data_IF_206083765472
#
_entry.id   IF_206083765472
#
_cell.length_a   1.000
_cell.length_b   1.000
_cell.length_c   1.000
_cell.angle_alpha   90.00
_cell.angle_beta   90.00
_cell.angle_gamma   90.00
#
_symmetry.space_group_name_H-M   'P 1'
#
loop_
_entity.id
_entity.type
_entity.pdbx_description
1 polymer ?
#
# COMPACT_ATOMS: atom_id res chain seq x y z
N UNK A 1 8.36 25.57 -9.22
CA UNK A 1 8.68 24.25 -8.81
C UNK A 1 8.07 23.51 -9.59
N UNK A 2 9.20 22.59 -9.93
CA UNK A 2 8.89 21.72 -11.24
C UNK A 2 7.51 20.48 -11.12
N UNK A 3 6.80 19.92 -11.56
CA UNK A 3 5.96 18.76 -11.46
C UNK A 3 6.18 17.63 -12.31
N UNK A 4 6.70 16.07 -12.25
CA UNK A 4 6.55 15.35 -12.98
C UNK A 4 6.00 14.05 -12.47
N UNK A 5 4.74 13.67 -13.33
CA UNK A 5 4.79 12.31 -13.01
C UNK A 5 4.77 10.87 -13.05
N UNK A 6 4.78 10.19 -12.02
CA UNK A 6 5.33 9.03 -11.29
C UNK A 6 4.51 7.79 -11.86
N UNK A 7 3.43 7.67 -11.51
CA UNK A 7 2.55 6.58 -11.86
C UNK A 7 0.93 7.82 -11.78
N UNK A 8 -0.19 6.86 -12.16
CA UNK A 8 -1.48 7.93 -12.17
C UNK A 8 -1.64 8.65 -11.00
N UNK A 9 -2.27 9.86 -10.67
CA UNK A 9 -2.11 10.67 -9.18
C UNK A 9 -1.14 10.54 -8.49
N UNK A 10 0.56 10.25 -9.07
CA UNK A 10 1.41 10.47 -8.04
C UNK A 10 2.39 11.10 -8.97
N UNK A 11 3.07 11.91 -8.28
CA UNK A 11 4.04 13.11 -8.94
C UNK A 11 5.13 13.69 -8.18
N UNK A 12 6.43 14.11 -8.54
CA UNK A 12 7.50 14.07 -7.98
C UNK A 12 7.60 15.74 -8.06
N UNK A 13 7.68 16.56 -7.00
CA UNK A 13 7.88 18.01 -6.94
C UNK A 13 8.61 17.79 -6.78
N UNK A 14 9.93 19.19 -7.41
CA UNK A 14 11.22 19.53 -7.80
C UNK A 14 10.87 21.21 -7.16
N UNK A 15 11.78 21.65 -5.66
CA UNK A 15 12.11 22.63 -5.01
C UNK A 15 13.35 22.66 -4.94
N UNK A 16 14.73 23.09 -6.30
CA UNK A 16 15.87 23.93 -6.17
C UNK A 16 16.24 21.92 -6.05
N UNK A 17 17.12 21.85 -5.01
CA UNK A 17 17.81 20.55 -5.30
C UNK A 17 16.71 19.46 -4.30
N UNK A 18 15.50 19.61 -3.75
CA UNK A 18 14.96 18.85 -3.09
C UNK A 18 13.83 18.08 -3.76
N UNK A 19 13.50 16.95 -3.96
CA UNK A 19 12.53 16.27 -4.87
C UNK A 19 11.69 15.36 -3.78
N UNK A 20 10.31 15.83 -3.75
CA UNK A 20 9.12 15.15 -2.99
C UNK A 20 8.16 14.73 -4.07
N UNK A 21 8.07 13.64 -3.01
CA UNK A 21 7.31 12.44 -3.46
C UNK A 21 5.84 13.08 -3.25
N UNK A 22 4.57 12.87 -3.86
CA UNK A 22 3.26 13.55 -3.59
C UNK A 22 2.16 12.80 -4.40
N UNK A 23 0.91 12.87 -3.76
CA UNK A 23 -0.32 12.33 -4.72
C UNK A 23 -1.46 13.33 -4.92
N UNK A 24 -1.79 13.46 -5.63
CA UNK A 24 -2.64 14.11 -5.69
C UNK A 24 -4.21 14.04 -5.20
N UNK A 25 -4.00 15.72 -4.01
CA UNK A 25 -5.20 15.32 -2.97
C UNK A 25 -6.44 15.19 -3.71
N UNK A 26 -7.22 14.16 -3.37
CA UNK A 26 -8.85 13.99 -3.57
C UNK A 26 -9.51 14.68 -3.27
N UNK A 27 -9.18 15.49 -1.75
CA UNK A 27 -9.79 16.33 -0.20
C UNK A 27 -9.20 17.60 -0.51
N UNK A 28 -9.56 18.18 -1.68
CA UNK A 28 -8.27 19.56 -1.13
C UNK A 28 -8.51 20.15 0.07
N UNK A 29 -7.57 20.75 0.54
CA UNK A 29 -7.68 21.40 1.99
C UNK A 29 -7.32 20.22 2.93
N UNK A 30 -7.55 19.12 2.77
CA UNK A 30 -7.33 18.09 3.77
C UNK A 30 -6.40 17.19 3.75
N UNK A 31 -5.35 17.44 5.22
CA UNK A 31 -4.08 16.75 5.57
C UNK A 31 -4.64 15.62 6.49
N UNK A 32 -3.90 14.15 6.52
CA UNK A 32 -4.97 13.03 6.90
C UNK A 32 -3.74 12.61 8.23
N UNK A 33 -2.60 13.03 7.75
CA UNK A 33 -1.31 12.68 8.88
C UNK A 33 -0.60 13.77 9.28
N UNK A 34 -0.76 15.07 9.42
CA UNK A 34 0.40 16.29 9.18
C UNK A 34 1.01 16.71 8.31
N UNK A 35 1.00 15.50 6.79
CA UNK A 35 2.14 15.94 5.87
C UNK A 35 2.03 16.87 5.32
N UNK A 36 2.71 17.78 4.49
CA UNK A 36 2.55 19.16 3.49
C UNK A 36 1.42 18.86 2.46
N UNK A 37 0.89 19.90 2.40
CA UNK A 37 0.30 20.52 1.34
C UNK A 37 1.01 21.47 0.23
N UNK A 38 1.09 21.03 -0.94
CA UNK A 38 1.62 21.86 -2.34
C UNK A 38 0.37 22.26 -3.09
N UNK A 39 0.33 23.73 -3.03
CA UNK A 39 -1.08 24.43 -4.62
C UNK A 39 -0.14 24.79 -5.30
N UNK A 40 -0.23 23.88 -6.71
CA UNK A 40 0.90 24.19 -8.42
C UNK A 40 -0.35 23.86 -9.16
N UNK A 41 -0.30 25.56 -9.64
CA UNK A 41 -2.07 25.44 -10.60
C UNK A 41 -3.38 25.23 -10.83
N UNK A 42 -3.60 25.27 -9.52
CA UNK A 42 -4.95 25.31 -8.82
C UNK A 42 -5.30 23.82 -8.65
N UNK A 43 -4.44 23.23 -8.77
CA UNK A 43 -4.37 21.43 -8.09
C UNK A 43 -3.74 21.63 -6.41
N UNK A 44 -3.93 20.79 -5.49
CA UNK A 44 -3.46 20.28 -4.76
C UNK A 44 -2.58 18.94 -4.68
N UNK A 45 -1.59 18.98 -3.99
CA UNK A 45 -0.78 17.21 -3.71
C UNK A 45 -0.09 17.16 -2.43
N UNK A 46 -0.35 15.79 -2.14
CA UNK A 46 -0.25 15.60 -0.57
C UNK A 46 1.16 15.00 -0.77
N UNK A 47 2.35 15.67 0.62
CA UNK A 47 3.65 14.68 0.63
C UNK A 47 3.50 13.28 0.87
N UNK A 48 4.10 12.16 0.20
CA UNK A 48 4.17 11.15 0.45
C UNK A 48 5.66 10.74 1.11
N UNK A 49 5.43 10.42 2.22
CA UNK A 49 6.91 10.52 3.19
C UNK A 49 7.10 8.81 2.95
N UNK A 50 8.19 8.87 2.72
CA UNK A 50 8.95 7.03 2.77
C UNK A 50 9.31 6.60 4.02
N UNK A 51 9.54 7.43 5.36
CA UNK A 51 9.60 6.73 6.05
C UNK A 51 8.49 6.27 6.74
N UNK A 52 7.22 6.86 6.57
CA UNK A 52 6.13 6.34 6.94
C UNK A 52 5.14 5.59 5.89
N UNK A 53 5.62 5.36 4.96
CA UNK A 53 4.83 4.46 4.14
C UNK A 53 5.88 3.78 2.80
N UNK A 54 5.67 2.07 3.41
CA UNK A 54 6.78 1.40 2.49
C UNK A 54 6.10 1.27 1.03
N UNK A 55 5.69 1.31 0.35
CA UNK A 55 4.92 1.57 -0.90
C UNK A 55 5.55 3.05 -1.07
N UNK A 56 5.33 4.60 -0.66
CA UNK A 56 6.34 5.60 -0.77
C UNK A 56 7.83 5.29 -1.08
N UNK A 57 8.40 4.62 0.01
CA UNK A 57 9.98 3.97 0.10
C UNK A 57 10.36 3.67 -1.43
N UNK A 58 9.70 2.56 -1.76
CA UNK A 58 9.74 1.63 -2.94
C UNK A 58 9.73 2.45 -4.28
N UNK A 59 8.70 3.24 -4.09
CA UNK A 59 9.42 4.87 -5.19
C UNK A 59 10.24 5.50 -5.36
N UNK A 60 10.79 5.67 -4.04
CA UNK A 60 11.85 6.58 -3.56
C UNK A 60 12.88 5.39 -4.27
N UNK A 61 13.27 4.27 -4.05
CA UNK A 61 13.93 2.63 -4.42
C UNK A 61 14.23 3.12 -6.03
N UNK A 62 13.24 4.05 -6.80
CA UNK A 62 13.15 3.70 -8.20
C UNK A 62 11.85 3.12 -8.79
N UNK A 63 11.66 2.14 -7.89
CA UNK A 63 10.67 1.08 -8.51
C UNK A 63 8.92 1.88 -9.05
N UNK A 64 8.37 1.90 -10.15
CA UNK A 64 7.22 2.61 -10.31
C UNK A 64 6.11 1.47 -10.33
N UNK A 65 5.49 1.22 -9.49
CA UNK A 65 4.54 0.50 -9.21
C UNK A 65 2.78 0.41 -10.43
N UNK A 66 3.14 0.82 -11.42
CA UNK A 66 2.55 1.11 -12.95
C UNK A 66 0.90 0.52 -12.74
N UNK A 67 0.87 -0.61 -11.85
CA UNK A 67 -0.41 -1.90 -11.64
C UNK A 67 -1.08 -0.69 -10.90
N UNK A 68 -0.66 -0.09 -9.90
CA UNK A 68 -1.41 0.63 -8.66
C UNK A 68 -1.55 2.36 -9.71
N UNK A 69 -3.19 2.09 -10.39
CA UNK A 69 -3.40 3.17 -11.00
C UNK A 69 -4.88 3.48 -10.82
N UNK A 70 -5.51 4.38 -11.56
CA UNK A 70 -6.45 4.85 -11.59
C UNK A 70 -7.67 4.12 -11.92
N UNK A 71 -8.90 4.36 -11.38
CA UNK A 71 -10.20 3.04 -11.36
C UNK A 71 -10.11 2.03 -11.02
N UNK A 72 -9.22 1.52 -10.50
CA UNK A 72 -8.85 -0.18 -9.82
C UNK A 72 -9.81 -0.06 -8.42
N UNK A 73 -9.89 -1.28 -8.23
CA UNK A 73 -10.14 -2.11 -6.88
C UNK A 73 -8.54 -2.57 -6.20
N UNK A 74 -8.27 -2.34 -4.95
CA UNK A 74 -7.55 -2.32 -4.49
C UNK A 74 -7.62 -3.50 -2.81
N UNK A 75 -7.27 -4.26 -2.43
CA UNK A 75 -7.77 -4.95 -1.15
C UNK A 75 -6.54 -4.49 -0.52
N UNK A 76 -6.14 -3.75 0.70
CA UNK A 76 -4.89 -3.42 1.29
C UNK A 76 -4.95 -4.08 2.73
N UNK A 77 -4.53 -5.38 3.39
CA UNK A 77 -4.12 -5.94 4.60
C UNK A 77 -2.97 -4.95 5.30
N UNK A 78 -3.43 -4.90 6.60
CA UNK A 78 -2.74 -4.43 7.52
C UNK A 78 -3.19 -2.40 7.65
N UNK A 79 -4.35 -2.22 7.24
CA UNK A 79 -4.52 -0.38 6.52
C UNK A 79 -4.13 0.54 8.08
N UNK A 80 -3.91 0.35 9.51
CA UNK A 80 -3.66 0.72 10.56
C UNK A 80 -4.97 2.41 10.52
N UNK A 81 -4.26 3.58 10.63
CA UNK A 81 -5.08 4.39 10.66
C UNK A 81 -5.40 5.17 9.23
N UNK A 82 -4.82 4.34 8.58
CA UNK A 82 -4.81 5.39 7.15
C UNK A 82 -4.09 5.79 6.36
N UNK A 83 -2.85 6.00 7.06
CA UNK A 83 -1.63 6.78 6.06
C UNK A 83 -2.16 6.62 4.60
N UNK A 84 -0.79 5.46 4.48
CA UNK A 84 -0.61 5.17 2.58
C UNK A 84 -2.20 4.42 2.64
N UNK A 85 -3.38 4.16 3.18
CA UNK A 85 -4.44 3.95 2.43
C UNK A 85 -5.20 5.29 1.93
N UNK A 86 -4.66 6.18 2.59
CA UNK A 86 -5.21 7.90 1.95
C UNK A 86 -4.26 8.00 0.64
N UNK A 87 -3.19 7.65 0.55
CA UNK A 87 -2.19 8.03 -1.33
C UNK A 87 -2.68 6.94 -2.30
N UNK A 88 -3.13 5.62 -1.47
CA UNK A 88 -3.77 4.82 -2.36
C UNK A 88 -5.22 5.10 -2.98
N UNK A 89 -6.24 5.76 -2.42
CA UNK A 89 -7.24 6.59 -2.80
C UNK A 89 -7.00 7.18 -3.51
N UNK A 90 -6.01 8.26 -3.29
CA UNK A 90 -5.94 9.29 -4.43
C UNK A 90 -5.28 8.82 -5.72
N UNK A 91 -4.65 7.68 -5.11
CA UNK A 91 -4.05 7.21 -7.00
C UNK A 91 -5.12 6.45 -7.86
N UNK A 92 -5.94 5.62 -7.07
CA UNK A 92 -7.18 4.94 -7.58
C UNK A 92 -8.29 6.18 -8.47
N UNK A 93 -8.47 7.08 -7.46
CA UNK A 93 -9.34 8.43 -7.73
C UNK A 93 -10.36 7.80 -7.49
N UNK A 94 -11.64 8.57 -7.96
CA UNK A 94 -13.14 9.01 -7.50
C UNK A 94 -13.87 7.16 -7.87
N UNK A 95 -13.35 6.89 -8.57
CA UNK A 95 -13.85 5.61 -10.00
C UNK A 95 -13.01 4.16 -8.79
N UNK A 96 -11.88 4.34 -8.47
CA UNK A 96 -11.78 3.40 -7.68
C UNK A 96 -12.03 2.67 -6.30
N UNK A 97 -11.22 1.71 -5.60
CA UNK A 97 -11.67 1.21 -4.59
C UNK A 97 -10.96 0.68 -3.71
N UNK A 98 -11.03 1.05 -2.07
CA UNK A 98 -9.96 0.39 -1.63
C UNK A 98 -10.63 -0.17 -0.79
N UNK A 99 -10.61 -1.43 -0.10
CA UNK A 99 -10.77 -2.33 0.92
C UNK A 99 -9.76 -2.24 1.75
N UNK A 100 -10.01 -1.50 2.89
CA UNK A 100 -8.93 -1.66 4.38
C UNK A 100 -8.74 -2.36 5.41
N UNK A 101 -8.21 -3.47 5.36
CA UNK A 101 -8.85 -4.19 6.44
C UNK A 101 -8.01 -3.88 7.30
N UNK A 102 -8.32 -3.64 8.94
CA UNK A 102 -7.59 -3.49 9.77
C UNK A 102 -8.12 -4.42 11.10
N UNK A 103 -7.40 -4.97 11.84
CA UNK A 103 -7.70 -5.76 13.13
C UNK A 103 -7.79 -5.60 14.48
N UNK A 104 -6.89 -3.95 14.42
CA UNK A 104 -7.37 -3.66 15.92
C UNK A 104 -8.27 -2.17 15.46
N UNK A 105 -9.40 -2.92 16.68
CA UNK A 105 -11.20 -1.79 16.78
C UNK A 105 -10.27 -0.65 17.14
N UNK A 106 -9.40 -0.14 17.61
CA UNK A 106 -9.10 1.00 18.31
C UNK A 106 -8.14 2.09 17.23
N UNK A 107 -7.35 0.90 16.86
CA UNK A 107 -6.82 1.95 15.59
C UNK A 107 -8.07 1.90 14.10
N UNK A 108 -8.72 1.18 13.99
CA UNK A 108 -9.63 0.72 12.79
C UNK A 108 -10.39 2.05 12.92
N UNK A 109 -11.30 2.73 14.22
CA UNK A 109 -12.08 3.85 14.48
C UNK A 109 -11.36 5.22 13.35
N UNK A 110 -10.11 5.24 13.55
CA UNK A 110 -9.25 6.52 12.84
C UNK A 110 -9.73 6.20 11.36
N UNK A 111 -9.47 4.86 10.61
CA UNK A 111 -9.53 4.29 9.42
C UNK A 111 -10.87 4.63 8.90
N UNK A 112 -12.27 4.48 10.29
CA UNK A 112 -13.30 4.90 9.82
C UNK A 112 -13.68 6.27 9.41
N UNK A 113 -13.18 7.12 10.09
CA UNK A 113 -13.40 8.06 10.02
C UNK A 113 -12.62 8.89 8.75
N UNK A 114 -11.39 8.58 8.23
CA UNK A 114 -11.19 8.73 6.94
C UNK A 114 -12.05 8.40 6.21
N UNK A 115 -12.58 7.25 6.22
CA UNK A 115 -13.36 6.82 5.29
C UNK A 115 -14.95 7.74 5.08
N UNK A 116 -15.16 8.20 6.15
CA UNK A 116 -16.51 9.18 6.12
C UNK A 116 -16.11 10.86 4.71
N UNK A 117 -14.84 11.11 4.70
CA UNK A 117 -14.73 11.81 3.64
C UNK A 117 -13.78 11.37 2.66
N UNK A 118 -13.62 10.13 2.43
CA UNK A 118 -13.12 9.60 1.60
C UNK A 118 -13.66 8.38 1.02
N UNK A 119 -14.71 8.48 0.01
CA UNK A 119 -15.72 7.64 -0.32
C UNK A 119 -15.29 6.70 -0.90
N UNK A 120 -14.17 6.18 -1.29
CA UNK A 120 -13.77 5.71 -2.21
C UNK A 120 -12.72 4.35 -1.73
N UNK A 121 -12.56 4.53 0.10
CA UNK A 121 -12.07 3.92 1.13
C UNK A 121 -13.30 3.03 1.49
N UNK A 122 -13.38 1.83 1.61
CA UNK A 122 -14.47 0.59 2.37
C UNK A 122 -13.77 0.19 3.92
N UNK A 123 -13.85 0.74 4.91
CA UNK A 123 -12.91 0.29 5.89
C UNK A 123 -13.74 -1.27 6.58
N UNK A 124 -12.68 -2.41 6.76
CA UNK A 124 -13.35 -3.45 7.08
C UNK A 124 -12.11 -4.06 8.40
N UNK A 125 -13.11 -3.56 9.83
CA UNK A 125 -12.35 -4.12 10.86
C UNK A 125 -12.46 -5.27 10.96
N UNK A 126 -11.53 -6.15 10.82
CA UNK A 126 -11.68 -7.63 10.98
C UNK A 126 -9.94 -8.41 10.98
N UNK A 127 -9.85 -9.17 11.03
CA UNK A 127 -8.63 -10.10 10.84
C UNK A 127 -8.44 -10.88 9.39
N UNK A 128 -7.33 -10.12 8.74
CA UNK A 128 -6.75 -10.99 7.48
C UNK A 128 -6.47 -12.20 7.36
N UNK A 129 -6.33 -12.88 8.36
CA UNK A 129 -5.57 -13.94 8.47
C UNK A 129 -7.56 -15.05 8.46
N UNK A 130 -8.51 -14.34 8.31
CA UNK A 130 -10.18 -14.76 8.54
C UNK A 130 -10.62 -14.47 7.81
N UNK A 131 -10.10 -13.22 6.48
CA UNK A 131 -11.16 -12.33 5.67
C UNK A 131 -11.98 -13.57 4.79
N UNK A 132 -12.18 -14.71 4.61
CA UNK A 132 -12.43 -15.67 4.08
C UNK A 132 -14.30 -15.60 4.66
N UNK A 133 -14.06 -15.53 6.07
CA UNK A 133 -15.53 -15.18 7.06
C UNK A 133 -16.41 -13.79 5.99
N UNK A 134 -15.86 -13.06 5.54
CA UNK A 134 -15.91 -12.02 4.75
C UNK A 134 -16.63 -11.59 3.39
N UNK A 135 -16.30 -13.17 2.93
CA UNK A 135 -15.82 -12.87 1.22
C UNK A 135 -17.25 -13.03 0.44
N UNK A 136 -18.17 -12.50 0.99
CA UNK A 136 -19.44 -11.68 0.87
C UNK A 136 -19.77 -10.53 0.46
N UNK A 137 -19.15 -9.86 1.52
CA UNK A 137 -18.83 -8.24 1.76
C UNK A 137 -17.37 -7.54 0.86
N UNK A 138 -16.86 -8.22 -0.30
CA UNK A 138 -15.74 -8.39 -0.87
C UNK A 138 -15.61 -9.04 -2.15
N UNK A 139 -15.71 -7.91 -3.68
CA UNK A 139 -15.34 -8.30 -4.90
C UNK A 139 -13.40 -8.60 -5.16
N UNK A 140 -14.01 -9.69 -6.04
CA UNK A 140 -12.09 -9.58 -6.29
C UNK A 140 -11.78 -8.24 -7.44
N UNK A 141 -10.43 -7.94 -6.35
CA UNK A 141 -9.67 -6.51 -6.71
C UNK A 141 -8.73 -6.99 -7.69
N UNK A 142 -7.99 -5.66 -8.38
CA UNK A 142 -7.07 -5.83 -9.47
C UNK A 142 -5.78 -5.97 -8.59
N UNK A 143 -5.77 -5.18 -7.44
CA UNK A 143 -4.40 -5.37 -6.65
C UNK A 143 -4.99 -5.56 -5.13
N UNK A 144 -3.84 -6.22 -4.48
CA UNK A 144 -3.50 -6.56 -3.22
C UNK A 144 -2.14 -5.77 -2.80
N UNK A 145 -2.94 -5.41 -1.82
CA UNK A 145 -1.17 -4.96 -0.88
C UNK A 145 -1.54 -4.83 0.33
N UNK A 146 -0.14 -5.79 0.94
CA UNK A 146 -0.13 -6.35 2.25
C UNK A 146 1.38 -5.69 2.82
N UNK A 147 0.29 -4.94 4.52
CA UNK A 147 1.47 -4.74 5.38
C UNK A 147 1.19 -4.78 6.73
N UNK A 148 0.72 -6.08 6.76
CA UNK A 148 0.78 -7.04 8.07
C UNK A 148 1.60 -7.08 9.02
N UNK A 149 1.76 -7.11 10.45
CA UNK A 149 2.48 -7.80 11.01
C UNK A 149 2.72 -8.81 12.10
N UNK A 150 2.46 -9.98 11.25
CA UNK A 150 2.31 -11.67 11.71
C UNK A 150 3.47 -12.45 11.12
N UNK A 151 3.97 -13.33 11.99
CA UNK A 151 4.58 -14.05 11.72
C UNK A 151 4.17 -15.20 10.19
N UNK A 152 2.50 -15.38 10.31
CA UNK A 152 2.08 -15.93 8.87
C UNK A 152 2.38 -14.95 7.81
N UNK A 153 2.45 -14.09 7.67
CA UNK A 153 2.00 -12.99 6.63
C UNK A 153 2.20 -13.25 4.79
N UNK A 154 2.81 -14.35 4.94
CA UNK A 154 3.07 -14.71 3.80
C UNK A 154 1.94 -15.55 3.10
N UNK A 155 1.63 -16.25 4.19
CA UNK A 155 0.60 -17.42 4.20
C UNK A 155 -0.94 -16.83 4.17
N UNK A 156 -0.94 -15.56 4.80
CA UNK A 156 -1.88 -14.27 4.60
C UNK A 156 -2.30 -13.33 3.25
N UNK A 157 -1.01 -13.19 2.26
CA UNK A 157 -0.91 -12.93 1.72
C UNK A 157 -1.65 -13.90 0.41
N UNK A 158 -1.32 -14.90 0.30
CA UNK A 158 -1.47 -16.05 -0.42
C UNK A 158 -2.93 -16.44 -0.47
N UNK A 159 -3.62 -16.83 0.49
CA UNK A 159 -4.75 -17.29 1.21
C UNK A 159 -5.71 -16.14 0.42
N UNK A 160 -5.15 -14.82 0.94
CA UNK A 160 -6.39 -13.33 0.07
C UNK A 160 -6.13 -13.24 -1.35
N UNK A 161 -4.79 -13.32 -1.81
CA UNK A 161 -4.66 -13.52 -3.18
C UNK A 161 -5.22 -14.28 -3.73
N UNK A 162 -5.48 -15.73 -3.41
CA UNK A 162 -6.19 -16.82 -4.01
C UNK A 162 -7.93 -16.36 -4.33
N UNK A 163 -8.34 -16.08 -3.00
CA UNK A 163 -9.86 -15.35 -3.29
C UNK A 163 -10.31 -14.07 -3.79
N UNK A 164 -9.38 -13.64 -3.45
CA UNK A 164 -9.51 -11.69 -3.36
C UNK A 164 -8.76 -11.14 -5.27
N UNK A 165 -7.73 -12.24 -5.42
CA UNK A 165 -7.03 -11.32 -6.11
C UNK A 165 -7.68 -12.20 -7.68
N UNK A 166 -7.81 -10.63 -8.92
CA UNK A 166 -8.20 -11.36 -9.88
C UNK A 166 -7.28 -11.87 -10.62
N UNK A 167 -7.89 -13.04 -11.81
CA UNK A 167 -6.64 -13.24 -12.69
C UNK A 167 -5.80 -12.50 -13.53
N UNK A 168 -4.39 -12.57 -13.65
CA UNK A 168 -3.58 -11.67 -13.96
C UNK A 168 -3.86 -10.25 -13.53
N UNK A 169 -4.45 -9.88 -12.02
CA UNK A 169 -3.98 -9.39 -11.20
C UNK A 169 -2.71 -9.16 -10.28
N UNK A 170 -2.47 -7.81 -9.65
CA UNK A 170 -0.82 -7.84 -8.96
C UNK A 170 -0.75 -7.18 -7.91
N UNK A 171 0.01 -7.90 -7.03
CA UNK A 171 0.25 -7.47 -5.58
C UNK A 171 1.36 -7.04 -5.38
N UNK A 172 1.32 -6.59 -3.99
CA UNK A 172 2.50 -6.68 -3.59
C UNK A 172 2.58 -6.60 -1.76
N UNK A 173 3.45 -7.40 -1.31
CA UNK A 173 3.56 -7.68 -0.12
C UNK A 173 4.77 -6.97 0.89
N UNK A 174 4.82 -6.13 1.86
CA UNK A 174 5.74 -5.82 2.49
C UNK A 174 6.56 -6.68 3.74
N UNK A 175 7.19 -7.65 3.78
CA UNK A 175 7.79 -8.34 4.45
C UNK A 175 8.51 -7.69 5.52
N UNK A 176 8.46 -7.67 7.05
CA UNK A 176 8.69 -7.58 8.33
C UNK A 176 9.39 -8.36 8.34
N UNK A 177 10.78 -8.70 7.98
CA UNK A 177 11.70 -9.87 8.58
C UNK A 177 11.23 -9.98 10.05
N UNK A 178 11.52 -8.58 10.67
CA UNK A 178 11.48 -9.19 12.34
C UNK A 178 10.26 -9.23 13.38
N UNK A 179 9.45 -9.29 12.37
CA UNK A 179 8.10 -9.89 12.87
C UNK A 179 7.68 -11.16 12.54
N UNK A 180 8.74 -11.81 11.71
CA UNK A 180 8.87 -13.39 11.16
C UNK A 180 9.62 -14.02 12.29
N UNK A 181 10.64 -13.63 11.97
CA UNK A 181 11.66 -14.59 13.15
C UNK A 181 13.13 -12.96 13.42
N UNK A 182 12.73 -12.98 14.71
CA UNK A 182 14.02 -11.92 15.43
C UNK A 182 15.00 -11.78 15.45
N UNK A 183 15.84 -13.52 15.28
CA UNK A 183 16.81 -13.97 15.51
C UNK A 183 17.19 -14.28 14.28
N UNK A 184 16.62 -14.22 13.14
CA UNK A 184 17.16 -14.60 11.69
C UNK A 184 17.55 -13.70 11.07
N UNK A 185 18.39 -13.06 9.89
CA UNK A 185 18.40 -12.67 9.15
C UNK A 185 17.57 -11.79 8.64
N UNK A 186 17.42 -10.42 8.14
CA UNK A 186 16.54 -10.12 7.20
C UNK A 186 16.58 -10.59 5.69
N UNK A 187 17.66 -10.90 5.43
CA UNK A 187 17.93 -11.65 3.92
C UNK A 187 17.58 -12.66 3.54
N UNK A 188 17.66 -13.85 4.80
CA UNK A 188 17.25 -15.10 4.77
C UNK A 188 15.65 -15.31 4.77
N UNK A 189 15.32 -14.30 5.24
CA UNK A 189 13.40 -14.17 5.59
C UNK A 189 12.95 -13.83 4.30
N UNK A 190 13.20 -12.85 3.39
CA UNK A 190 13.06 -12.39 2.29
C UNK A 190 13.30 -13.53 0.92
N UNK A 191 14.01 -14.37 1.02
CA UNK A 191 14.44 -15.48 0.50
C UNK A 191 13.45 -16.73 0.50
N UNK A 192 13.12 -16.93 1.68
CA UNK A 192 12.38 -17.69 1.72
C UNK A 192 10.87 -17.31 1.20
N UNK A 193 10.06 -16.05 2.14
CA UNK A 193 9.34 -15.64 1.28
C UNK A 193 9.26 -15.62 0.10
N UNK A 194 10.37 -15.30 -1.16
CA UNK A 194 10.31 -15.37 -2.46
C UNK A 194 10.12 -17.26 -3.07
N UNK A 195 10.87 -17.72 -2.41
CA UNK A 195 10.44 -19.36 -2.79
C UNK A 195 9.03 -19.96 -2.06
N UNK A 196 8.54 -19.18 -1.53
CA UNK A 196 7.30 -19.41 -1.25
C UNK A 196 5.95 -19.23 -2.13
N UNK A 197 6.82 -17.63 -2.44
CA UNK A 197 5.58 -17.01 -2.93
C UNK A 197 5.67 -17.21 -4.68
N UNK A 198 7.08 -17.47 -5.04
CA UNK A 198 7.46 -17.90 -6.91
C UNK A 198 6.33 -19.68 -6.83
N UNK A 199 6.06 -20.60 -5.95
CA UNK A 199 5.36 -21.56 -6.36
C UNK A 199 3.64 -21.67 -6.85
N UNK A 200 3.70 -19.81 -6.60
CA UNK A 200 2.29 -19.36 -6.53
C UNK A 200 1.61 -18.55 -7.70
N UNK A 201 3.05 -17.34 -7.84
CA UNK A 201 2.90 -16.14 -7.93
C UNK A 201 4.33 -15.99 -9.26
N UNK A 202 3.91 -15.16 -10.13
CA UNK A 202 5.46 -14.38 -11.24
C UNK A 202 5.83 -13.33 -10.35
N UNK A 203 7.20 -13.63 -9.79
CA UNK A 203 7.73 -12.73 -8.61
C UNK A 203 8.13 -11.26 -10.18
N UNK A 204 7.60 -10.04 -9.97
CA UNK A 204 8.14 -9.08 -10.20
C UNK A 204 9.76 -8.16 -9.99
N UNK A 205 9.54 -7.91 -8.98
CA UNK A 205 10.71 -7.32 -8.20
C UNK A 205 10.38 -7.46 -6.31
N UNK A 206 11.82 -7.81 -5.78
CA UNK A 206 11.62 -7.67 -4.31
C UNK A 206 12.98 -6.14 -4.59
N UNK A 207 12.46 -5.55 -3.67
CA UNK A 207 13.24 -3.93 -2.95
C UNK A 207 13.52 -4.28 -1.79
N UNK A 208 14.83 -4.22 -1.43
CA UNK A 208 14.71 -3.94 0.06
C UNK A 208 14.91 -2.08 0.33
N UNK A 209 13.96 -1.54 1.52
CA UNK A 209 13.47 -0.46 1.55
C UNK A 209 14.83 0.28 2.34
N UNK A 210 15.90 0.02 2.81
CA UNK A 210 16.64 0.77 3.62
C UNK A 210 17.20 1.80 2.41
N UNK A 211 17.44 3.15 2.83
CA UNK A 211 17.31 3.67 4.47
C UNK A 211 16.04 4.14 4.94
N UNK A 212 14.95 3.86 4.09
CA UNK A 212 13.63 4.45 4.52
C UNK A 212 13.21 3.56 5.50
N UNK A 213 13.18 2.13 5.85
CA UNK A 213 12.54 1.37 6.51
C UNK A 213 13.73 0.11 6.95
N UNK A 214 14.16 0.22 7.94
CA UNK A 214 15.52 -0.83 8.24
C UNK A 214 14.54 -2.38 8.32
N UNK A 215 15.21 -3.08 8.53
CA UNK A 215 14.68 -4.62 8.04
C UNK A 215 13.57 -5.05 7.03
N UNK A 216 13.10 -3.79 6.43
CA UNK A 216 11.65 -4.37 5.77
C UNK A 216 11.96 -4.29 4.06
N UNK A 217 11.72 -4.71 3.42
CA UNK A 217 11.61 -5.47 2.25
C UNK A 217 9.72 -5.54 1.71
N UNK A 218 9.92 -5.11 0.10
CA UNK A 218 8.49 -5.19 -0.71
C UNK A 218 8.76 -6.04 -1.74
N UNK A 219 7.76 -7.18 -1.67
CA UNK A 219 8.12 -8.12 -2.77
C UNK A 219 6.81 -7.74 -4.10
N UNK A 220 7.01 -7.65 -4.98
CA UNK A 220 6.04 -7.50 -5.86
C UNK A 220 5.40 -8.98 -6.82
N UNK A 221 4.51 -9.27 -7.20
CA UNK A 221 3.80 -10.55 -7.61
C UNK A 221 2.98 -10.26 -8.68
N UNK A 222 2.66 -10.78 -9.79
CA UNK A 222 1.69 -10.97 -10.48
C UNK A 222 1.24 -12.20 -10.17
N UNK A 223 -0.18 -12.80 -10.40
CA UNK A 223 -1.29 -13.71 -10.19
C UNK A 223 -1.45 -14.72 -11.93
#
# INVERSE_FOLDING_TARGET
MEIERVIDNTYWISKGARRILTTLNMQPGISVYGEKIFKINGKEYREWIPSRSKLAATIYKGFKPNDLKEGISVLYLGASTGTTVSHVSDIVGKNGKVYAVEISEEVGVKLVLLAETRKNIYPIIYDAAKLEEKKDALQRCDFIYEDVAQRNQVEIFIKNANMFLKRGGYGAIAIKAKSIDVLAKPRDIVEKALEILSKRFSIIKTIDLYPFQKDHSIIFVKN
#
